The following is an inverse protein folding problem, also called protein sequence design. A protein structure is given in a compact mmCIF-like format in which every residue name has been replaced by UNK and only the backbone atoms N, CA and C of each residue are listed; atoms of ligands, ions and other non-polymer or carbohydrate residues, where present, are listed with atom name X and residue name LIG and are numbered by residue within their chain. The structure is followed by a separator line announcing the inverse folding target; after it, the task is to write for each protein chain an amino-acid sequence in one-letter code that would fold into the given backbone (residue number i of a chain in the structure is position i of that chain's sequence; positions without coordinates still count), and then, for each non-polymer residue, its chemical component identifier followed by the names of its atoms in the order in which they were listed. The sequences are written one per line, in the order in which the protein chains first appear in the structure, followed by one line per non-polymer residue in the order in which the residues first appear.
data_IF_474640709228
#
_entry.id   IF_474640709228
#
_cell.length_a   1.000
_cell.length_b   1.000
_cell.length_c   1.000
_cell.angle_alpha   90.00
_cell.angle_beta   90.00
_cell.angle_gamma   90.00
#
_symmetry.space_group_name_H-M   'P 1'
#
loop_
_entity.id
_entity.type
_entity.pdbx_description
1 polymer ?
#
# COMPACT_ATOMS: atom_id res chain seq x y z
N UNK A 1 5.31 14.62 10.99
CA UNK A 1 5.37 13.97 9.47
C UNK A 1 5.12 12.70 10.10
N UNK A 2 4.13 11.48 9.92
CA UNK A 2 3.49 10.11 10.31
C UNK A 2 4.46 9.39 8.63
N UNK A 3 4.79 8.67 8.64
CA UNK A 3 5.02 7.32 7.52
C UNK A 3 4.50 5.77 7.95
N UNK A 4 3.83 5.19 7.57
CA UNK A 4 3.15 3.68 7.64
C UNK A 4 4.35 3.13 7.12
N UNK A 5 4.54 1.58 8.19
CA UNK A 5 5.85 0.90 7.33
C UNK A 5 4.98 -0.19 7.34
N UNK A 6 3.89 -0.65 7.82
CA UNK A 6 3.63 -1.96 7.94
C UNK A 6 1.67 -2.02 7.55
N UNK A 7 1.85 -1.65 5.56
CA UNK A 7 0.50 -1.87 5.65
C UNK A 7 0.53 -3.34 4.60
N UNK A 8 -0.72 -4.17 5.02
CA UNK A 8 -0.96 -5.56 4.11
C UNK A 8 -2.41 -4.65 2.92
N UNK A 9 -2.11 -5.48 1.92
CA UNK A 9 -3.13 -5.36 0.69
C UNK A 9 -3.68 -6.80 0.66
N UNK A 10 -4.70 -6.56 -0.47
CA UNK A 10 -5.37 -8.15 -0.91
C UNK A 10 -4.73 -8.74 -1.09
N UNK A 11 -3.37 -8.34 -1.55
CA UNK A 11 -2.72 -9.79 -1.85
C UNK A 11 -2.02 -10.49 -0.68
N UNK A 12 -2.42 -10.37 0.95
CA UNK A 12 -2.38 -10.89 1.58
C UNK A 12 -3.42 -11.16 2.23
N UNK A 13 -3.32 -12.95 1.83
CA UNK A 13 -4.60 -13.72 1.40
C UNK A 13 -5.20 -14.03 2.99
N UNK A 14 -6.51 -14.13 2.74
CA UNK A 14 -7.48 -13.39 4.22
C UNK A 14 -6.84 -12.67 5.45
N UNK A 15 -5.78 -12.04 4.88
CA UNK A 15 -5.31 -10.87 6.16
C UNK A 15 -5.06 -9.62 5.68
N UNK A 16 -5.58 -9.16 4.46
CA UNK A 16 -5.55 -7.41 3.60
C UNK A 16 -6.62 -8.02 2.68
N UNK A 17 -7.51 -6.62 2.60
CA UNK A 17 -8.74 -6.57 2.12
C UNK A 17 -8.68 -5.05 0.85
N UNK A 18 -7.64 -4.43 1.52
CA UNK A 18 -7.79 -2.85 0.49
C UNK A 18 -6.91 -3.47 -0.28
N UNK A 19 -7.17 -2.41 -1.75
CA UNK A 19 -6.47 -2.32 -3.17
C UNK A 19 -4.80 -1.96 -2.80
N UNK A 20 -3.35 -1.99 -3.37
CA UNK A 20 -2.34 -1.40 -3.01
C UNK A 20 -2.70 -0.01 -3.69
N UNK A 21 -3.35 0.46 -4.94
CA UNK A 21 -3.91 1.60 -5.25
C UNK A 21 -4.63 2.55 -4.59
N UNK A 22 -5.32 1.77 -4.04
CA UNK A 22 -6.46 3.13 -2.92
C UNK A 22 -5.87 2.93 -1.77
N UNK A 23 -5.24 2.60 -1.15
CA UNK A 23 -4.12 2.64 -0.12
C UNK A 23 -3.27 4.01 0.02
N UNK A 24 -2.73 3.78 -1.44
CA UNK A 24 -1.34 4.61 -2.02
C UNK A 24 -2.26 6.29 -1.70
N UNK A 25 -3.22 6.20 -2.53
CA UNK A 25 -4.21 7.10 -3.01
C UNK A 25 -4.96 7.63 -1.51
N UNK A 26 -4.97 6.82 -0.40
CA UNK A 26 -5.70 7.39 0.49
C UNK A 26 -4.22 8.15 1.60
N UNK A 27 -3.00 7.13 1.07
CA UNK A 27 -2.27 7.92 1.81
C UNK A 27 -1.57 9.20 1.42
N UNK A 28 -1.58 9.39 0.32
CA UNK A 28 -1.02 11.16 -0.22
C UNK A 28 -2.71 11.54 -0.02
N UNK A 29 -4.08 11.53 0.11
CA UNK A 29 -4.95 12.27 0.64
C UNK A 29 -4.81 12.50 1.69
N UNK A 30 -4.02 12.18 2.74
CA UNK A 30 -4.47 12.49 4.08
C UNK A 30 -2.89 12.38 4.75
N UNK A 31 -2.24 13.07 3.79
CA UNK A 31 -0.73 13.72 3.77
C UNK A 31 0.67 13.11 4.79
N UNK A 32 0.17 11.45 4.40
CA UNK A 32 1.41 10.84 4.98
C UNK A 32 2.71 10.94 3.97
N UNK A 33 3.75 11.32 5.40
CA UNK A 33 4.96 11.31 4.46
C UNK A 33 5.55 10.14 3.40
N UNK A 34 5.13 8.69 3.60
CA UNK A 34 5.40 7.85 2.86
C UNK A 34 4.34 6.47 3.34
N UNK A 35 4.39 5.52 2.93
CA UNK A 35 3.62 4.24 2.88
C UNK A 35 4.85 3.03 2.03
N UNK A 36 4.58 1.82 2.95
CA UNK A 36 5.20 1.06 2.73
C UNK A 36 4.39 -0.61 3.20
N UNK A 37 3.63 -1.08 2.03
CA UNK A 37 3.36 -2.23 1.89
C UNK A 37 4.27 -3.46 1.72
N UNK A 38 3.61 -3.95 3.19
CA UNK A 38 4.17 -5.46 4.00
C UNK A 38 3.48 -6.61 3.09
N UNK A 39 3.26 -7.30 1.89
CA UNK A 39 2.51 -8.01 1.53
C UNK A 39 2.95 -9.85 2.64
N UNK A 40 1.97 -10.45 2.87
CA UNK A 40 2.47 -11.81 3.50
C UNK A 40 2.74 -12.45 2.33
N UNK A 41 4.10 -13.15 1.98
CA UNK A 41 4.22 -13.61 0.98
C UNK A 41 4.23 -13.83 -0.56
N UNK A 42 4.33 -13.02 -0.90
CA UNK A 42 3.62 -11.97 -2.28
C UNK A 42 4.34 -10.43 -2.13
N UNK A 43 4.52 -10.29 -3.64
CA UNK A 43 5.22 -9.09 -3.93
C UNK A 43 4.04 -8.69 -5.23
N UNK A 44 2.86 -9.32 -5.59
CA UNK A 44 2.25 -9.31 -6.75
C UNK A 44 1.37 -7.95 -6.87
N UNK A 45 1.14 -7.02 -5.63
CA UNK A 45 0.80 -5.91 -5.66
C UNK A 45 1.49 -4.66 -5.91
N UNK A 46 3.22 -5.06 -5.86
CA UNK A 46 3.81 -3.85 -5.72
C UNK A 46 3.96 -3.00 -7.18
N UNK A 47 3.77 -3.05 -8.13
CA UNK A 47 3.80 -2.70 -10.01
C UNK A 47 2.51 -1.87 -9.59
N UNK A 48 1.65 -2.16 -9.31
CA UNK A 48 0.24 -1.11 -8.98
C UNK A 48 0.52 -0.11 -8.16
N UNK A 49 1.24 -0.47 -7.30
CA UNK A 49 1.04 0.24 -5.94
C UNK A 49 2.11 1.68 -5.99
N UNK A 50 3.13 1.43 -6.95
CA UNK A 50 4.18 1.79 -7.21
C UNK A 50 3.82 3.00 -8.59
N UNK A 51 3.04 2.49 -9.73
CA UNK A 51 2.36 3.34 -10.45
C UNK A 51 1.45 4.83 -10.10
N UNK A 52 0.91 3.93 -9.12
CA UNK A 52 -0.28 5.10 -8.60
C UNK A 52 0.90 5.93 -7.42
N UNK A 53 2.04 5.87 -6.91
CA UNK A 53 2.57 6.23 -6.27
C UNK A 53 3.92 7.73 -6.98
N UNK A 54 3.54 7.26 -8.16
CA UNK A 54 3.98 8.02 -9.67
C UNK A 54 3.42 9.06 -9.71
N UNK A 55 1.83 9.09 -9.83
CA UNK A 55 0.73 9.48 -10.22
C UNK A 55 0.87 10.98 -9.16
#
# INVERSE_FOLDING_TARGET
MYCELHTRTNFSFLQGASHPDELVRQAAEIGLAGIAITDEASVAGIVRAHVTAKE
#
